data_IF_793433605304
#
_entry.id   IF_793433605304
#
_cell.length_a   1.000
_cell.length_b   1.000
_cell.length_c   1.000
_cell.angle_alpha   90.00
_cell.angle_beta   90.00
_cell.angle_gamma   90.00
#
_symmetry.space_group_name_H-M   'P 1'
#
loop_
_entity.id
_entity.type
_entity.pdbx_description
1 polymer ?
#
# COMPACT_ATOMS: atom_id res chain seq x y z
N UNK A 1 -1.36 -14.68 -12.53
CA UNK A 1 -1.24 -13.30 -12.47
C UNK A 1 -1.83 -12.91 -12.65
N UNK A 2 -1.30 -11.50 -12.31
CA UNK A 2 -1.65 -10.01 -11.79
C UNK A 2 -1.92 -9.25 -13.39
N UNK A 3 -2.87 -8.62 -13.59
CA UNK A 3 -2.71 -7.93 -15.11
C UNK A 3 -3.13 -6.85 -14.46
N UNK A 4 -2.70 -5.72 -15.60
CA UNK A 4 -2.87 -3.85 -14.93
C UNK A 4 -2.07 -3.00 -14.16
N UNK A 5 -3.03 -2.19 -12.98
CA UNK A 5 -1.45 -1.50 -12.57
C UNK A 5 -2.14 -1.24 -11.24
N UNK A 6 -1.53 -1.84 -9.87
CA UNK A 6 -1.52 -2.06 -8.76
C UNK A 6 -0.91 -0.96 -7.44
N UNK A 7 -1.11 -0.76 -6.70
CA UNK A 7 -0.63 0.38 -5.55
C UNK A 7 0.66 -0.56 -4.92
N UNK A 8 2.36 0.03 -4.86
CA UNK A 8 2.51 0.01 -3.77
C UNK A 8 3.15 1.55 -3.31
N UNK A 9 4.24 0.47 -2.48
CA UNK A 9 5.31 1.69 -1.68
C UNK A 9 6.85 1.90 -1.78
N UNK A 10 6.83 3.21 -1.81
CA UNK A 10 8.63 2.86 -2.34
C UNK A 10 9.32 3.69 -1.64
N UNK A 11 10.49 3.70 -1.74
CA UNK A 11 11.66 4.50 -0.43
C UNK A 11 11.43 6.06 -1.21
N UNK A 12 10.65 6.95 -0.70
CA UNK A 12 10.92 8.38 -0.54
C UNK A 12 11.36 9.61 0.77
N UNK A 13 12.75 10.27 0.94
CA UNK A 13 13.19 10.50 1.74
C UNK A 13 11.83 11.55 2.09
N UNK A 14 11.61 11.91 3.09
CA UNK A 14 10.61 12.78 4.41
C UNK A 14 9.24 12.25 3.62
N UNK A 15 8.96 10.84 2.59
CA UNK A 15 7.99 10.96 2.14
C UNK A 15 7.13 10.15 3.19
N UNK A 16 5.77 9.87 3.13
CA UNK A 16 5.27 9.41 4.21
C UNK A 16 3.90 8.76 3.45
N UNK A 17 2.97 7.25 3.80
CA UNK A 17 1.89 6.29 3.95
C UNK A 17 1.38 6.46 4.93
N UNK A 18 -0.04 6.63 4.92
CA UNK A 18 -0.97 6.22 6.40
C UNK A 18 -0.65 4.52 6.28
N UNK A 19 -1.04 3.67 7.16
CA UNK A 19 -1.08 2.64 7.13
C UNK A 19 -2.15 1.88 8.14
N UNK A 20 -2.78 0.90 7.92
CA UNK A 20 -2.80 -0.21 9.17
C UNK A 20 -2.39 -1.38 9.73
N UNK A 21 -2.45 -1.58 10.70
CA UNK A 21 -1.73 -2.61 11.00
C UNK A 21 -2.58 -3.97 11.42
N UNK A 22 -2.27 -4.92 11.11
CA UNK A 22 -2.93 -6.40 11.29
C UNK A 22 -2.28 -7.23 11.59
N UNK A 23 -3.18 -7.88 12.67
CA UNK A 23 -2.46 -9.55 13.48
C UNK A 23 -2.87 -10.23 12.39
N UNK A 24 -2.30 -10.97 11.69
CA UNK A 24 -2.09 -12.63 11.16
C UNK A 24 -1.55 -13.51 11.89
N UNK A 25 -2.38 -14.68 11.83
CA UNK A 25 -1.68 -16.06 11.82
C UNK A 25 -0.99 -16.68 10.68
N UNK A 26 -0.27 -17.11 10.96
CA UNK A 26 0.66 -17.68 9.79
C UNK A 26 -0.33 -19.02 8.77
N UNK A 27 -1.80 -19.16 8.95
CA UNK A 27 -2.51 -19.31 7.83
C UNK A 27 -3.04 -18.79 7.10
N UNK A 28 -3.34 -17.18 7.51
CA UNK A 28 -3.72 -15.75 6.96
C UNK A 28 -2.80 -15.52 6.43
N UNK A 29 -1.64 -15.55 6.81
CA UNK A 29 0.30 -15.16 5.94
C UNK A 29 -0.03 -15.87 5.14
N UNK A 30 -0.34 -17.68 4.51
CA UNK A 30 0.16 -18.05 3.44
C UNK A 30 -1.01 -17.72 2.08
N UNK A 31 -2.15 -17.49 3.14
CA UNK A 31 -3.04 -16.75 2.12
C UNK A 31 -3.00 -15.70 1.34
N UNK A 32 -2.59 -14.95 2.04
CA UNK A 32 -2.23 -13.05 1.58
C UNK A 32 -0.91 -13.24 0.59
N UNK A 33 -0.13 -14.58 0.87
CA UNK A 33 1.04 -14.36 -0.18
C UNK A 33 0.84 -15.02 -1.47
N UNK A 34 -0.26 -15.82 -1.38
CA UNK A 34 -0.80 -16.13 -2.76
C UNK A 34 -1.69 -15.42 -3.29
N UNK A 35 -2.02 -14.52 -2.36
CA UNK A 35 -2.90 -13.38 -3.00
C UNK A 35 -2.67 -12.38 -3.86
N UNK A 36 -0.85 -11.62 -2.91
CA UNK A 36 -0.27 -11.12 -3.37
C UNK A 36 0.63 -11.28 -4.50
N UNK A 37 0.55 -12.41 -4.77
CA UNK A 37 1.50 -13.59 -5.47
C UNK A 37 2.91 -13.14 -5.22
N UNK A 38 3.35 -13.34 -4.12
CA UNK A 38 4.65 -13.74 -3.33
C UNK A 38 5.34 -14.78 -4.06
N UNK A 39 6.93 -14.43 -3.92
CA UNK A 39 7.47 -13.78 -4.41
C UNK A 39 8.19 -12.89 -5.76
N UNK A 40 6.84 -13.33 -6.30
CA UNK A 40 6.94 -13.06 -8.20
C UNK A 40 6.78 -11.21 -8.04
N UNK A 41 5.69 -11.14 -7.79
CA UNK A 41 4.66 -9.82 -8.19
C UNK A 41 5.28 -9.18 -7.22
N UNK A 42 5.13 -9.14 -5.48
CA UNK A 42 5.25 -9.00 -4.85
C UNK A 42 6.22 -9.29 -3.42
N UNK A 43 7.13 -8.38 -3.02
CA UNK A 43 7.87 -9.28 -1.62
C UNK A 43 7.28 -8.72 -0.50
N UNK A 44 7.86 -9.19 0.25
CA UNK A 44 8.05 -8.44 2.17
C UNK A 44 9.36 -8.08 2.53
N UNK A 45 8.77 -6.99 2.97
CA UNK A 45 10.04 -5.96 4.00
C UNK A 45 9.53 -6.00 5.48
N UNK A 46 10.08 -6.21 6.31
CA UNK A 46 9.83 -5.51 7.32
C UNK A 46 10.19 -4.67 8.01
N UNK A 47 9.07 -4.01 8.05
CA UNK A 47 8.98 -2.34 8.71
C UNK A 47 8.94 -2.53 10.08
N UNK A 48 9.67 -1.46 11.08
CA UNK A 48 9.71 -0.68 12.13
C UNK A 48 8.75 0.05 12.21
N UNK A 49 7.52 -0.05 13.01
CA UNK A 49 6.72 1.18 13.27
C UNK A 49 6.27 1.05 15.16
N UNK A 50 6.25 2.72 14.69
CA UNK A 50 5.31 2.75 15.95
C UNK A 50 3.57 3.46 16.01
N UNK A 51 3.21 2.75 16.89
CA UNK A 51 1.67 3.08 16.60
C UNK A 51 0.66 3.44 17.81
N UNK A 52 -0.29 4.01 17.71
CA UNK A 52 -1.33 3.66 18.48
C UNK A 52 -2.19 3.08 18.48
N UNK A 53 -2.57 2.44 19.72
CA UNK A 53 -3.72 1.36 19.60
C UNK A 53 -5.04 2.33 19.36
N UNK A 54 -5.99 1.65 18.71
CA UNK A 54 -7.08 1.82 18.61
C UNK A 54 -8.30 2.37 19.88
N UNK A 55 -7.68 1.10 20.74
CA UNK A 55 -8.59 0.97 22.22
C UNK A 55 -8.07 1.78 23.22
N UNK A 56 -7.07 1.92 23.32
CA UNK A 56 -6.32 2.08 24.58
C UNK A 56 -5.28 3.86 24.42
N UNK A 57 -5.40 3.64 23.19
CA UNK A 57 -4.45 5.34 22.90
C UNK A 57 -2.99 5.28 23.35
N UNK A 58 -2.49 4.15 23.87
CA UNK A 58 -1.15 3.50 24.00
C UNK A 58 -0.09 3.45 22.66
N UNK A 59 1.30 4.66 22.72
CA UNK A 59 1.74 4.28 21.70
C UNK A 59 2.87 3.30 21.89
N UNK A 60 2.72 2.24 21.33
CA UNK A 60 4.07 1.22 21.18
C UNK A 60 4.81 1.05 19.83
N UNK A 61 6.41 0.14 20.06
CA UNK A 61 6.70 -0.10 18.82
C UNK A 61 6.67 -1.75 17.98
N UNK A 62 6.24 -1.65 16.94
CA UNK A 62 6.75 -3.49 16.81
C UNK A 62 7.12 -3.39 15.22
N UNK A 63 7.73 -4.39 15.35
CA UNK A 63 8.24 -5.04 13.44
C UNK A 63 7.09 -5.50 12.63
N UNK A 64 6.54 -4.71 11.91
CA UNK A 64 5.56 -5.25 10.58
C UNK A 64 6.31 -5.84 9.40
N UNK A 65 5.44 -6.46 8.54
CA UNK A 65 5.78 -6.67 7.38
C UNK A 65 4.54 -5.99 6.66
N UNK A 66 5.63 -5.81 5.29
CA UNK A 66 4.60 -5.17 4.23
C UNK A 66 4.82 -6.17 2.97
N UNK A 67 3.85 -5.61 1.92
CA UNK A 67 4.21 -6.39 0.89
C UNK A 67 4.48 -5.18 -0.28
N UNK A 68 5.25 -5.09 -1.18
CA UNK A 68 6.15 -4.23 -1.81
C UNK A 68 6.22 -4.95 -3.70
N UNK A 69 5.40 -4.00 -4.55
CA UNK A 69 5.98 -4.55 -5.51
C UNK A 69 7.30 -4.42 -5.94
N UNK A 70 8.16 -5.07 -6.59
CA UNK A 70 9.14 -5.69 -7.28
C UNK A 70 9.50 -3.92 -7.89
N UNK A 71 10.83 -2.85 -7.71
CA UNK A 71 10.67 -2.13 -8.09
C UNK A 71 11.15 -2.05 -9.79
N UNK A 72 11.67 -3.52 -10.53
CA UNK A 72 11.58 -2.93 -11.57
C UNK A 72 10.43 -3.37 -12.83
N UNK A 73 9.13 -2.82 -12.03
CA UNK A 73 8.02 -2.86 -12.24
C UNK A 73 7.60 -1.26 -12.96
N UNK A 74 7.20 -1.29 -14.43
CA UNK A 74 7.11 -0.10 -14.96
C UNK A 74 5.71 0.42 -14.64
N UNK A 75 5.72 1.70 -14.17
CA UNK A 75 4.64 2.73 -13.70
C UNK A 75 3.59 2.45 -14.84
N UNK A 76 2.33 2.37 -13.85
CA UNK A 76 1.11 2.07 -14.59
C UNK A 76 0.10 3.12 -13.98
N UNK A 77 -0.99 3.23 -15.11
CA UNK A 77 -2.10 3.89 -14.17
C UNK A 77 -3.40 3.46 -14.19
N UNK A 78 -3.95 2.63 -12.76
CA UNK A 78 -4.43 1.90 -12.04
C UNK A 78 -5.92 2.61 -12.77
N UNK A 79 -6.87 1.28 -12.77
CA UNK A 79 -8.40 2.00 -13.20
C UNK A 79 -8.96 2.98 -12.37
N UNK A 80 -10.08 3.50 -13.13
CA UNK A 80 -10.92 4.64 -12.18
C UNK A 80 -11.16 3.87 -10.97
N UNK A 81 -12.05 2.74 -11.01
CA UNK A 81 -12.51 1.27 -10.52
C UNK A 81 -11.29 1.39 -8.91
N UNK A 82 -10.42 1.22 -9.07
CA UNK A 82 -9.10 0.46 -8.58
C UNK A 82 -8.97 1.67 -7.20
N UNK A 83 -8.33 2.91 -8.18
CA UNK A 83 -8.72 4.34 -7.30
C UNK A 83 -9.87 4.81 -6.71
N UNK A 84 -10.67 3.97 -6.68
CA UNK A 84 -11.39 5.06 -5.87
C UNK A 84 -12.30 3.77 -5.09
N UNK A 85 -11.97 2.62 -5.15
CA UNK A 85 -11.82 1.57 -3.94
C UNK A 85 -10.54 1.80 -2.79
N UNK A 86 -9.91 2.23 -3.54
CA UNK A 86 -8.37 3.16 -2.55
C UNK A 86 -8.68 4.27 -1.94
N UNK A 87 -9.73 5.22 -2.32
CA UNK A 87 -9.99 6.10 -1.77
C UNK A 87 -11.18 5.89 -0.62
N UNK A 88 -11.84 4.90 -1.10
CA UNK A 88 -12.91 4.55 0.44
C UNK A 88 -12.21 3.63 1.12
N UNK A 89 -11.12 3.60 0.98
CA UNK A 89 -10.26 2.69 2.36
C UNK A 89 -9.75 3.76 2.77
N UNK A 90 -9.00 5.09 2.31
CA UNK A 90 -8.53 6.20 2.81
C UNK A 90 -9.47 7.01 3.72
N UNK A 91 -11.33 6.77 3.17
CA UNK A 91 -12.14 7.02 3.94
C UNK A 91 -12.61 6.52 5.48
N UNK A 92 -12.56 4.70 5.28
CA UNK A 92 -13.17 4.67 6.13
C UNK A 92 -12.00 4.53 7.44
N UNK A 93 -10.22 4.92 7.37
CA UNK A 93 -9.84 4.87 8.14
C UNK A 93 -9.60 6.74 8.58
N UNK A 94 -10.26 7.34 8.11
CA UNK A 94 -10.12 9.07 8.25
C UNK A 94 -9.10 9.45 7.68
N UNK A 95 -8.09 8.99 6.51
CA UNK A 95 -6.45 8.76 6.21
C UNK A 95 -6.68 10.21 5.51
N UNK A 96 -5.49 11.23 5.05
CA UNK A 96 -5.38 12.13 4.42
C UNK A 96 -5.65 11.44 3.05
N UNK A 97 -6.66 11.75 2.04
CA UNK A 97 -6.95 11.26 0.37
C UNK A 97 -5.66 12.14 -0.13
N UNK A 98 -5.40 13.09 0.42
CA UNK A 98 -4.47 13.79 -0.75
C UNK A 98 -3.18 13.39 -0.87
N UNK A 99 -2.60 12.65 -0.13
CA UNK A 99 -1.49 11.62 -0.46
C UNK A 99 -1.87 10.17 -1.11
N UNK A 100 -3.03 9.82 -1.66
CA UNK A 100 -3.35 8.74 -2.91
C UNK A 100 -3.44 10.08 -3.85
N UNK A 101 -4.06 10.93 -3.87
CA UNK A 101 -4.70 11.71 -5.16
C UNK A 101 -3.38 12.14 -5.59
N UNK A 102 -2.63 12.38 -5.09
CA UNK A 102 -1.08 13.07 -5.31
C UNK A 102 -0.13 12.35 -6.02
N UNK A 103 -0.40 10.80 -5.69
CA UNK A 103 0.79 10.18 -5.95
C UNK A 103 -0.20 9.00 -7.47
N UNK A 104 -1.58 9.40 -7.10
CA UNK A 104 -2.24 9.00 -8.89
C UNK A 104 -1.71 9.90 -9.93
N UNK A 105 -2.21 10.93 -9.39
CA UNK A 105 -1.55 12.26 -10.63
C UNK A 105 -0.55 12.15 -10.85
N UNK A 106 0.44 12.17 -10.02
CA UNK A 106 2.10 11.83 -10.76
C UNK A 106 2.04 10.56 -11.64
N UNK A 107 1.23 9.48 -11.35
CA UNK A 107 1.37 8.58 -12.09
C UNK A 107 1.03 9.12 -13.52
N UNK A 108 0.17 9.51 -13.59
CA UNK A 108 -0.79 10.27 -15.13
C UNK A 108 0.17 11.08 -15.70
N UNK A 109 1.53 11.69 -14.62
CA UNK A 109 2.23 12.73 -15.67
C UNK A 109 3.37 12.04 -15.80
N UNK A 110 3.81 10.76 -15.70
CA UNK A 110 4.67 9.98 -15.86
C UNK A 110 4.35 9.19 -16.77
N UNK A 111 3.32 8.64 -17.30
CA UNK A 111 2.80 7.75 -18.23
C UNK A 111 2.34 8.51 -19.36
N UNK A 112 2.29 10.07 -19.03
CA UNK A 112 1.94 11.06 -20.48
C UNK A 112 0.09 10.37 -20.69
N UNK A 113 -0.52 10.09 -19.61
CA UNK A 113 -1.92 10.29 -19.64
C UNK A 113 -2.33 11.13 -19.01
N UNK A 114 -3.31 12.40 -20.01
CA UNK A 114 -4.32 12.88 -20.22
C UNK A 114 -5.94 12.97 -20.34
N UNK A 115 -5.78 12.22 -19.23
CA UNK A 115 -7.54 11.76 -18.90
C UNK A 115 -8.19 12.73 -18.51
#
# INVERSE_FOLDING_TARGET
SKTGSYLTIEECEGGTVPVVIWEVTATNEAALDRYEGFPNFYYKRDIRLQYKGIRTGKCRTVTAFAYIMHEDRPIGVPSNFYIRTCLEGYDTFYFDKSILIDAYDKCREVCGYEG
#
